data_IF_150138409036
#
_entry.id   IF_150138409036
#
_cell.length_a   1.000
_cell.length_b   1.000
_cell.length_c   1.000
_cell.angle_alpha   90.00
_cell.angle_beta   90.00
_cell.angle_gamma   90.00
#
_symmetry.space_group_name_H-M   'P 1'
#
loop_
_entity.id
_entity.type
_entity.pdbx_description
1 polymer ?
#
# COMPACT_ATOMS: atom_id res chain seq x y z
N UNK A 1 2.23 15.89 -35.66
CA UNK A 1 1.65 14.26 -34.49
C UNK A 1 1.83 15.46 -33.33
N UNK A 2 0.82 16.26 -32.90
CA UNK A 2 0.23 16.63 -31.33
C UNK A 2 0.82 15.65 -30.47
N UNK A 3 1.05 15.75 -28.97
CA UNK A 3 1.16 14.82 -27.84
C UNK A 3 0.02 14.45 -27.33
N UNK A 4 -0.41 13.29 -27.05
CA UNK A 4 -1.59 12.56 -26.74
C UNK A 4 -2.04 12.99 -25.56
N UNK A 5 -0.92 13.10 -24.46
CA UNK A 5 -1.20 13.90 -23.33
C UNK A 5 -2.16 14.74 -22.35
N UNK A 6 -2.49 15.92 -23.30
CA UNK A 6 -2.54 16.80 -23.07
C UNK A 6 -4.55 16.21 -23.05
N UNK A 7 -5.02 15.57 -23.53
CA UNK A 7 -6.41 15.26 -24.31
C UNK A 7 -6.71 13.84 -22.68
N UNK A 8 -5.58 12.86 -22.43
CA UNK A 8 -5.90 12.10 -21.20
C UNK A 8 -5.94 13.24 -20.37
N UNK A 9 -5.28 13.96 -19.77
CA UNK A 9 -5.45 14.94 -18.69
C UNK A 9 -6.30 16.00 -18.44
N UNK A 10 -7.00 16.27 -19.60
CA UNK A 10 -8.24 16.62 -19.76
C UNK A 10 -9.69 15.98 -19.55
N UNK A 11 -9.79 14.77 -19.98
CA UNK A 11 -10.56 13.32 -19.99
C UNK A 11 -10.61 13.11 -18.59
N UNK A 12 -9.48 12.95 -17.68
CA UNK A 12 -9.30 12.20 -16.27
C UNK A 12 -9.71 13.45 -15.70
N UNK A 13 -9.35 14.80 -15.25
CA UNK A 13 -9.74 16.17 -14.83
C UNK A 13 -11.46 16.27 -14.37
N UNK A 14 -12.13 15.73 -16.17
CA UNK A 14 -13.31 16.17 -16.33
C UNK A 14 -14.00 14.71 -15.65
N UNK A 15 -13.68 13.78 -16.06
CA UNK A 15 -14.10 12.30 -15.02
C UNK A 15 -14.24 12.00 -13.56
N UNK A 16 -12.93 13.07 -12.99
CA UNK A 16 -13.50 13.14 -11.32
C UNK A 16 -14.26 14.57 -11.49
N UNK A 17 -14.32 15.09 -12.26
CA UNK A 17 -15.27 16.40 -12.19
C UNK A 17 -16.57 15.42 -12.41
N UNK A 18 -16.82 14.79 -13.11
CA UNK A 18 -18.26 13.98 -13.35
C UNK A 18 -18.39 13.16 -12.28
N UNK A 19 -18.00 12.79 -11.41
CA UNK A 19 -18.34 11.71 -10.71
C UNK A 19 -18.09 12.36 -9.45
N UNK A 20 -17.31 13.85 -8.79
CA UNK A 20 -17.45 14.41 -7.97
C UNK A 20 -18.16 16.17 -8.67
N UNK A 21 -19.68 15.34 -8.73
CA UNK A 21 -20.69 16.67 -8.47
C UNK A 21 -21.55 16.57 -7.49
N UNK A 22 -20.86 16.59 -6.44
CA UNK A 22 -20.90 17.31 -4.84
C UNK A 22 -21.18 18.54 -5.27
N UNK A 23 -21.98 19.54 -4.27
CA UNK A 23 -22.05 20.85 -3.92
C UNK A 23 -21.20 20.93 -2.96
N UNK A 24 -19.78 21.57 -3.62
CA UNK A 24 -18.73 22.20 -2.28
C UNK A 24 -19.51 23.40 -2.37
N UNK A 25 -20.14 23.84 -1.05
CA UNK A 25 -20.68 25.61 -0.90
C UNK A 25 -19.60 26.41 -1.22
N UNK A 26 -19.28 27.45 -1.47
CA UNK A 26 -18.61 28.51 -2.10
C UNK A 26 -18.38 29.14 -0.46
N UNK A 27 -17.53 28.25 0.58
CA UNK A 27 -17.46 29.28 1.59
C UNK A 27 -16.13 30.19 0.66
N UNK A 28 -16.45 31.19 0.50
CA UNK A 28 -15.13 32.26 0.66
C UNK A 28 -15.49 32.88 1.42
N UNK A 29 -14.02 33.20 2.45
CA UNK A 29 -13.92 33.89 3.29
C UNK A 29 -13.41 33.03 4.28
N UNK A 30 -12.09 33.05 5.47
CA UNK A 30 -11.81 32.78 6.48
C UNK A 30 -11.12 31.45 6.37
N UNK A 31 -9.39 31.12 6.85
CA UNK A 31 -8.71 32.06 7.71
C UNK A 31 -7.27 32.03 7.50
N UNK A 32 -6.64 32.84 7.65
CA UNK A 32 -5.34 33.02 7.33
C UNK A 32 -4.77 32.49 8.63
N UNK A 33 -3.94 31.27 8.45
CA UNK A 33 -3.14 31.19 9.85
C UNK A 33 -2.35 29.69 9.30
N UNK A 34 -1.30 30.02 8.24
CA UNK A 34 0.12 29.21 8.36
C UNK A 34 0.46 29.51 9.09
N UNK A 35 0.25 27.99 10.07
CA UNK A 35 1.44 28.10 11.39
C UNK A 35 2.10 26.88 11.39
N UNK A 36 3.40 27.14 10.81
CA UNK A 36 4.65 26.51 10.41
C UNK A 36 5.09 26.02 12.16
N UNK A 37 5.02 24.65 12.39
CA UNK A 37 5.95 23.32 13.29
C UNK A 37 5.48 22.39 12.84
N UNK A 38 5.83 21.50 12.46
CA UNK A 38 6.12 20.43 12.30
C UNK A 38 6.56 19.48 13.42
N UNK A 39 6.07 19.02 14.43
CA UNK A 39 6.93 17.92 15.76
C UNK A 39 7.41 16.88 14.84
N UNK A 40 8.41 16.71 15.65
CA UNK A 40 9.82 15.52 14.87
C UNK A 40 8.80 14.02 15.37
N UNK A 41 9.03 13.84 14.18
CA UNK A 41 8.72 11.90 13.45
C UNK A 41 9.71 11.26 15.06
N UNK A 42 9.05 10.58 15.42
CA UNK A 42 9.95 9.22 16.75
C UNK A 42 10.53 8.28 15.31
N UNK A 43 12.02 8.78 15.37
CA UNK A 43 12.57 7.58 15.06
C UNK A 43 12.19 5.75 15.62
N UNK A 44 11.50 5.17 14.88
CA UNK A 44 10.61 3.92 15.49
C UNK A 44 11.36 3.11 13.70
N UNK A 45 12.10 2.34 14.13
CA UNK A 45 12.56 1.63 13.30
C UNK A 45 11.25 1.04 12.39
N UNK A 46 11.18 1.13 11.03
CA UNK A 46 9.97 0.49 10.61
C UNK A 46 9.73 -0.30 10.25
N UNK A 47 11.33 -1.12 9.89
CA UNK A 47 11.16 -3.01 9.44
C UNK A 47 10.43 -3.68 10.54
N UNK A 48 10.25 -3.47 11.81
CA UNK A 48 9.43 -4.43 12.94
C UNK A 48 7.90 -3.88 12.66
N UNK A 49 7.09 -3.31 11.96
CA UNK A 49 5.60 -3.31 11.87
C UNK A 49 5.23 -4.49 10.54
N UNK A 50 6.18 -4.69 9.47
CA UNK A 50 5.52 -4.68 8.56
C UNK A 50 6.00 -6.24 8.30
N UNK A 51 5.78 -7.15 9.60
CA UNK A 51 6.05 -8.59 9.64
C UNK A 51 6.95 -9.26 8.74
N UNK A 52 7.79 -9.06 7.80
CA UNK A 52 9.15 -9.51 6.86
C UNK A 52 9.31 -10.50 8.05
N UNK A 53 10.17 -10.28 8.86
CA UNK A 53 11.43 -10.77 9.80
C UNK A 53 10.73 -12.01 11.06
N UNK A 54 10.27 -12.98 10.32
CA UNK A 54 10.43 -14.54 11.52
C UNK A 54 10.96 -15.61 11.06
N UNK A 55 11.77 -15.38 10.25
CA UNK A 55 12.42 -17.33 10.23
C UNK A 55 13.38 -17.42 11.53
N UNK A 56 12.23 -17.93 12.52
CA UNK A 56 13.13 -18.80 13.53
C UNK A 56 13.69 -19.86 13.14
N UNK A 57 15.13 -20.35 12.83
CA UNK A 57 15.92 -21.09 12.95
C UNK A 57 16.01 -22.00 14.07
N UNK A 58 15.84 -23.24 13.94
CA UNK A 58 15.67 -24.29 14.64
C UNK A 58 16.51 -23.64 16.13
N UNK A 59 16.65 -23.76 17.30
CA UNK A 59 17.62 -24.07 18.47
C UNK A 59 17.74 -25.68 18.55
N UNK A 60 18.90 -26.17 18.57
CA UNK A 60 19.72 -26.54 19.00
C UNK A 60 20.48 -26.43 20.29
N UNK A 61 21.07 -27.24 21.17
CA UNK A 61 21.90 -26.37 22.21
C UNK A 61 23.52 -26.86 21.62
N UNK A 62 24.18 -26.32 21.80
CA UNK A 62 25.45 -26.63 22.23
C UNK A 62 25.89 -26.59 23.14
N UNK A 63 27.58 -27.61 23.98
CA UNK A 63 28.49 -26.65 23.27
C UNK A 63 29.86 -27.29 22.95
N UNK A 64 31.13 -26.92 22.37
CA UNK A 64 32.10 -26.62 22.89
C UNK A 64 33.54 -26.68 22.00
N UNK A 65 34.07 -25.94 21.73
CA UNK A 65 35.56 -25.81 21.32
C UNK A 65 36.06 -25.00 20.54
N UNK A 66 36.27 -23.52 20.32
CA UNK A 66 37.27 -22.89 19.74
C UNK A 66 38.94 -22.83 20.42
N UNK A 67 39.68 -23.45 18.89
CA UNK A 67 41.07 -22.68 18.98
C UNK A 67 40.84 -21.55 17.90
N UNK A 68 42.06 -20.39 18.34
CA UNK A 68 42.08 -19.45 17.49
C UNK A 68 42.99 -19.53 16.35
N UNK A 69 42.04 -19.61 15.10
CA UNK A 69 42.62 -19.29 14.13
C UNK A 69 43.48 -17.79 13.34
N UNK A 70 44.53 -18.16 13.53
CA UNK A 70 45.31 -16.40 12.78
C UNK A 70 44.88 -16.40 11.39
N UNK A 71 45.14 -14.92 10.85
CA UNK A 71 44.83 -14.78 9.47
C UNK A 71 45.62 -14.76 8.80
N UNK A 72 46.11 -15.38 7.56
CA UNK A 72 47.09 -15.31 7.25
C UNK A 72 46.25 -14.65 5.92
N UNK A 73 46.81 -13.98 5.47
CA UNK A 73 47.27 -13.22 3.94
C UNK A 73 46.37 -12.66 2.72
N UNK A 74 46.04 -11.44 2.73
CA UNK A 74 45.51 -10.91 1.49
C UNK A 74 46.12 -11.67 0.22
N UNK A 75 44.91 -12.50 -0.25
CA UNK A 75 44.70 -12.38 -2.01
C UNK A 75 43.82 -11.68 -2.52
N UNK A 76 44.05 -10.64 -3.32
CA UNK A 76 43.14 -9.95 -3.95
C UNK A 76 43.22 -10.89 -5.12
N UNK A 77 41.42 -11.43 -5.27
CA UNK A 77 41.24 -12.17 -6.16
C UNK A 77 39.97 -11.31 -6.85
N UNK A 78 40.27 -9.93 -7.74
CA UNK A 78 39.11 -9.41 -8.96
C UNK A 78 38.65 -10.29 -9.69
N UNK A 79 38.30 -11.37 -9.09
CA UNK A 79 36.84 -11.90 -10.32
C UNK A 79 35.14 -11.43 -10.20
N UNK A 80 35.66 -10.67 -11.72
CA UNK A 80 34.75 -10.42 -11.90
C UNK A 80 32.69 -11.01 -12.21
N UNK A 81 32.22 -10.94 -10.94
CA UNK A 81 31.12 -10.99 -10.12
C UNK A 81 29.93 -10.06 -11.75
N UNK A 82 30.22 -10.27 -12.92
CA UNK A 82 29.30 -9.69 -13.43
C UNK A 82 28.25 -11.19 -14.36
N UNK A 83 26.87 -11.00 -14.10
CA UNK A 83 26.00 -11.26 -14.92
C UNK A 83 25.52 -12.74 -13.98
N UNK A 84 25.53 -12.81 -12.71
CA UNK A 84 24.61 -13.87 -12.23
C UNK A 84 23.52 -13.72 -11.00
N UNK A 85 22.42 -12.18 -11.30
CA UNK A 85 21.71 -11.93 -10.45
C UNK A 85 20.54 -11.65 -10.82
N UNK A 86 20.13 -12.40 -12.47
CA UNK A 86 18.78 -12.14 -12.57
C UNK A 86 17.81 -13.35 -13.05
N UNK A 87 18.18 -14.93 -12.99
CA UNK A 87 17.88 -15.89 -13.17
C UNK A 87 16.79 -17.01 -11.81
N UNK A 88 17.12 -15.78 -11.09
CA UNK A 88 16.09 -16.75 -9.57
C UNK A 88 14.56 -16.26 -8.96
N UNK A 89 13.75 -16.13 -10.34
CA UNK A 89 12.48 -15.33 -10.17
C UNK A 89 11.56 -17.06 -10.76
N UNK A 90 12.22 -18.16 -10.20
CA UNK A 90 12.23 -19.70 -10.17
C UNK A 90 10.81 -19.57 -9.45
N UNK A 91 9.21 -19.37 -9.95
CA UNK A 91 8.02 -19.96 -10.02
C UNK A 91 7.42 -19.73 -7.94
N UNK A 92 8.32 -19.83 -7.65
CA UNK A 92 7.73 -19.66 -5.93
C UNK A 92 7.98 -18.00 -4.94
N UNK A 93 8.03 -17.11 -5.72
CA UNK A 93 7.85 -15.71 -5.36
C UNK A 93 6.78 -14.97 -5.99
N UNK A 94 5.49 -15.30 -6.09
CA UNK A 94 4.37 -14.21 -6.75
C UNK A 94 4.94 -12.88 -6.21
N UNK A 95 5.50 -11.89 -7.35
CA UNK A 95 5.25 -10.31 -7.32
C UNK A 95 4.59 -10.03 -6.57
N UNK A 96 4.98 -9.15 -5.32
CA UNK A 96 3.91 -8.82 -4.17
C UNK A 96 3.20 -7.45 -5.28
N UNK A 97 1.74 -7.42 -4.49
CA UNK A 97 1.25 -6.20 -5.21
C UNK A 97 1.58 -4.97 -4.56
N UNK A 98 1.95 -4.13 -5.50
CA UNK A 98 2.06 -2.27 -4.61
C UNK A 98 0.69 -1.64 -4.91
N UNK A 99 0.19 -1.31 -4.34
CA UNK A 99 -0.61 -0.10 -3.57
C UNK A 99 -0.27 1.25 -3.80
N UNK A 100 -1.13 2.16 -3.78
CA UNK A 100 -0.93 3.87 -3.43
C UNK A 100 -2.25 4.15 -2.51
N UNK A 101 -2.62 4.82 -1.80
CA UNK A 101 -3.76 5.79 -1.74
C UNK A 101 -2.79 6.77 -1.74
N UNK A 102 -4.11 7.99 -2.29
CA UNK A 102 -3.93 9.84 -2.31
C UNK A 102 -5.53 9.90 -1.54
N UNK A 103 -4.38 11.01 -0.58
CA UNK A 103 -5.68 11.60 0.04
C UNK A 103 -4.93 13.22 0.51
N UNK A 104 -6.14 14.00 -0.61
CA UNK A 104 -5.82 15.22 -1.02
C UNK A 104 -4.34 15.28 -1.20
N UNK A 105 -3.26 16.22 -0.48
CA UNK A 105 -2.02 16.12 -1.09
C UNK A 105 -1.08 14.92 -1.01
N UNK A 106 -1.84 14.04 0.54
CA UNK A 106 -0.96 13.14 0.74
C UNK A 106 -1.09 11.67 0.22
N UNK A 107 0.07 11.34 -0.33
CA UNK A 107 0.40 9.33 -0.70
C UNK A 107 1.03 8.80 0.19
N UNK A 108 -0.20 7.70 0.65
CA UNK A 108 0.64 6.46 1.15
C UNK A 108 0.77 5.48 0.37
N UNK A 109 2.18 5.13 0.53
CA UNK A 109 2.50 3.96 -0.35
C UNK A 109 2.50 2.66 0.25
N UNK A 110 1.85 1.23 -0.25
CA UNK A 110 1.84 -0.15 0.92
C UNK A 110 2.02 -1.04 -0.52
N UNK A 111 2.74 -2.04 0.14
CA UNK A 111 2.89 -3.34 -0.55
C UNK A 111 2.11 -4.24 -0.05
N UNK A 112 1.82 -5.87 -0.52
CA UNK A 112 1.31 -6.99 0.21
C UNK A 112 1.59 -7.63 0.82
N UNK A 113 1.59 -8.05 1.78
CA UNK A 113 2.18 -8.49 3.28
C UNK A 113 1.89 -9.85 3.15
N UNK A 114 3.33 -10.39 3.26
CA UNK A 114 3.28 -12.05 3.08
C UNK A 114 3.78 -12.09 4.54
N UNK A 115 2.77 -13.08 5.26
CA UNK A 115 3.20 -13.59 6.55
C UNK A 115 2.55 -12.60 7.65
N UNK A 116 2.69 -13.37 8.56
CA UNK A 116 2.54 -11.83 9.59
C UNK A 116 0.65 -12.16 10.01
N UNK A 117 0.36 -11.23 11.65
CA UNK A 117 -0.55 -11.01 11.17
C UNK A 117 -0.85 -9.24 11.12
N UNK A 118 -1.09 -8.84 10.18
CA UNK A 118 -1.28 -7.36 9.96
C UNK A 118 -1.78 -6.58 10.72
N UNK A 119 -1.24 -5.63 11.08
CA UNK A 119 -1.08 -4.37 12.03
C UNK A 119 -2.43 -3.31 11.51
N UNK A 120 -3.84 -3.93 11.52
CA UNK A 120 -4.66 -3.34 10.87
C UNK A 120 -5.60 -2.26 11.89
N UNK A 121 -5.63 -0.93 11.74
CA UNK A 121 -6.48 0.05 11.98
C UNK A 121 -7.69 -1.09 12.45
N UNK A 122 -8.29 -0.31 13.95
CA UNK A 122 -9.46 -1.36 14.10
C UNK A 122 -10.99 -1.41 13.32
N UNK A 123 -10.71 0.23 12.69
CA UNK A 123 -12.23 0.34 11.77
C UNK A 123 -11.77 -0.13 10.77
N UNK A 124 -11.04 -0.77 9.82
CA UNK A 124 -10.54 -1.68 8.76
C UNK A 124 -10.73 -3.06 9.16
N UNK A 125 -9.98 -3.54 9.92
CA UNK A 125 -10.44 -4.64 10.29
C UNK A 125 -11.95 -5.27 10.61
N UNK A 126 -12.52 -4.38 11.23
CA UNK A 126 -14.25 -4.00 11.49
C UNK A 126 -14.82 -4.60 10.03
N UNK A 127 -14.49 -3.62 9.57
CA UNK A 127 -15.47 -3.67 8.10
C UNK A 127 -15.02 -5.01 7.26
N UNK A 128 -13.83 -5.45 7.14
CA UNK A 128 -13.33 -6.81 6.48
C UNK A 128 -13.55 -8.00 7.66
N UNK A 129 -13.98 -8.02 8.77
CA UNK A 129 -14.41 -8.69 9.76
C UNK A 129 -15.95 -8.96 9.32
N UNK A 130 -16.72 -8.22 8.69
CA UNK A 130 -18.54 -8.10 8.79
C UNK A 130 -18.37 -8.87 7.14
N UNK A 131 -17.10 -8.00 6.02
CA UNK A 131 -17.33 -9.26 4.52
C UNK A 131 -17.21 -10.83 5.11
N UNK A 132 -16.65 -10.92 5.98
CA UNK A 132 -16.77 -12.42 5.94
C UNK A 132 -17.99 -12.80 7.06
N UNK A 133 -18.50 -12.12 7.41
CA UNK A 133 -19.39 -12.40 8.65
C UNK A 133 -20.83 -12.76 7.75
N UNK A 134 -20.92 -11.97 6.88
CA UNK A 134 -21.65 -12.13 5.30
C UNK A 134 -21.50 -13.14 4.61
N UNK A 135 -20.60 -14.02 4.31
CA UNK A 135 -20.44 -15.09 3.44
C UNK A 135 -20.16 -14.27 2.48
N UNK A 136 -19.70 -12.88 2.01
CA UNK A 136 -19.00 -12.57 1.10
C UNK A 136 -17.73 -13.35 0.71
N UNK A 137 -17.25 -13.33 -0.82
CA UNK A 137 -16.54 -13.80 -1.53
C UNK A 137 -15.04 -13.08 -0.74
N UNK A 138 -14.41 -13.54 0.25
CA UNK A 138 -12.46 -13.40 0.49
C UNK A 138 -11.79 -14.25 -0.51
N UNK A 139 -11.05 -12.99 -0.63
CA UNK A 139 -9.69 -13.75 -1.63
C UNK A 139 -9.05 -14.28 -0.73
N UNK A 140 -8.03 -15.37 -1.20
CA UNK A 140 -6.38 -15.70 -0.28
C UNK A 140 -5.50 -14.41 0.26
N UNK A 141 -5.73 -13.29 -0.25
CA UNK A 141 -5.25 -12.00 -0.02
C UNK A 141 -6.24 -11.44 1.48
N UNK A 142 -7.38 -11.57 1.60
CA UNK A 142 -7.94 -11.08 2.29
C UNK A 142 -7.42 -10.18 3.66
N UNK A 143 -7.74 -8.85 3.80
CA UNK A 143 -7.11 -8.23 4.88
C UNK A 143 -5.24 -8.26 5.04
N UNK A 144 -5.06 -8.57 3.40
CA UNK A 144 -3.14 -8.29 3.12
C UNK A 144 -3.09 -7.85 1.89
N UNK A 145 -4.02 -7.17 1.17
CA UNK A 145 -3.67 -6.42 0.13
C UNK A 145 -2.50 -5.21 0.43
N UNK A 146 -2.17 -4.79 -0.47
CA UNK A 146 -1.76 -3.25 -0.15
C UNK A 146 -2.88 -1.90 -0.52
N UNK A 147 -3.65 -2.06 -0.99
CA UNK A 147 -4.72 -0.90 -0.52
C UNK A 147 -5.33 -1.45 1.17
N UNK A 148 -5.52 -2.05 1.48
CA UNK A 148 -5.22 -2.29 2.64
C UNK A 148 -4.80 -2.05 4.03
N UNK A 149 -3.50 -2.06 3.09
CA UNK A 149 -2.34 -1.47 4.34
C UNK A 149 -2.19 -0.10 4.06
N UNK A 150 -2.44 0.56 2.93
CA UNK A 150 -2.50 2.07 2.49
C UNK A 150 -3.11 2.96 3.06
N UNK A 151 -4.91 2.20 2.99
CA UNK A 151 -5.63 2.85 3.84
C UNK A 151 -5.71 2.89 5.37
N UNK A 152 -4.60 1.51 5.92
CA UNK A 152 -5.25 1.25 7.72
C UNK A 152 -3.54 2.20 7.76
N UNK A 153 -2.93 2.43 7.41
CA UNK A 153 -1.40 3.49 7.50
C UNK A 153 -2.02 4.78 7.69
N UNK A 154 -3.04 5.38 6.41
CA UNK A 154 -3.31 6.37 6.66
C UNK A 154 -4.39 6.83 7.47
N UNK A 155 -5.12 5.72 8.20
CA UNK A 155 -6.10 5.96 9.41
C UNK A 155 -5.58 6.05 10.28
N UNK A 156 -4.25 5.24 11.21
CA UNK A 156 -3.53 5.58 12.17
C UNK A 156 -2.78 6.72 12.22
N UNK A 157 -2.08 7.26 10.92
CA UNK A 157 -2.02 8.76 11.25
C UNK A 157 -2.80 9.99 11.27
N UNK A 158 -4.19 9.16 11.07
CA UNK A 158 -4.90 10.76 11.96
C UNK A 158 -6.16 10.12 12.55
N UNK A 159 -5.94 9.26 13.19
CA UNK A 159 -7.09 8.76 14.55
C UNK A 159 -5.53 8.05 15.48
N UNK A 160 -4.35 7.94 15.37
CA UNK A 160 -4.07 7.25 16.35
C UNK A 160 -4.21 6.42 17.44
N UNK A 161 -5.22 6.86 18.41
CA UNK A 161 -6.34 6.61 19.14
C UNK A 161 -7.23 5.65 18.95
N UNK A 162 -7.34 5.12 17.54
CA UNK A 162 -8.08 4.44 17.03
C UNK A 162 -10.15 4.57 17.27
N UNK A 163 -10.28 5.30 17.61
CA UNK A 163 -12.03 6.24 18.10
C UNK A 163 -12.43 6.77 16.85
N UNK A 164 -11.67 6.95 16.21
CA UNK A 164 -13.09 7.35 14.24
C UNK A 164 -13.90 6.73 14.06
N UNK A 165 -15.27 6.60 14.22
CA UNK A 165 -15.93 6.13 13.69
C UNK A 165 -16.16 6.06 12.18
N UNK A 166 -16.63 4.68 11.28
CA UNK A 166 -17.30 4.98 10.22
C UNK A 166 -17.65 5.88 9.33
N UNK A 167 -19.07 6.16 10.04
CA UNK A 167 -18.89 7.70 9.39
C UNK A 167 -18.44 9.24 9.57
N UNK A 168 -17.45 9.10 10.52
CA UNK A 168 -16.54 10.37 10.21
C UNK A 168 -15.09 10.00 8.98
N UNK A 169 -14.43 8.45 9.02
CA UNK A 169 -13.94 8.58 8.24
C UNK A 169 -14.34 8.07 6.81
N UNK A 170 -15.40 7.72 6.16
CA UNK A 170 -16.06 8.12 5.37
C UNK A 170 -16.07 9.72 4.88
N UNK A 171 -16.83 10.81 6.01
CA UNK A 171 -17.02 11.55 5.74
C UNK A 171 -15.66 12.65 5.53
N UNK A 172 -14.38 12.78 6.05
CA UNK A 172 -13.00 12.66 5.81
C UNK A 172 -12.57 12.14 4.71
N UNK A 173 -12.49 11.01 3.72
CA UNK A 173 -12.64 10.55 2.81
C UNK A 173 -12.81 10.78 1.43
N UNK A 174 -14.12 11.54 1.87
CA UNK A 174 -15.00 11.93 0.43
C UNK A 174 -14.31 13.01 0.33
N UNK A 175 -14.70 14.27 1.83
CA UNK A 175 -14.32 15.39 1.40
C UNK A 175 -12.66 15.52 1.02
N UNK A 176 -11.81 14.83 1.47
CA UNK A 176 -10.42 15.32 1.10
C UNK A 176 -9.99 14.69 -0.17
N UNK A 177 -11.09 13.84 -1.46
CA UNK A 177 -11.09 12.85 -2.50
C UNK A 177 -10.00 11.99 -2.54
N UNK A 178 -10.35 11.25 -1.94
CA UNK A 178 -9.54 9.69 -1.73
C UNK A 178 -9.94 9.04 -2.89
N UNK A 179 -8.58 7.92 -3.60
CA UNK A 179 -8.11 7.22 -4.21
C UNK A 179 -7.03 6.17 -3.81
N UNK A 180 -7.44 4.83 -4.72
CA UNK A 180 -6.83 4.39 -4.34
C UNK A 180 -6.31 3.48 -5.97
N UNK A 181 -4.88 3.21 -6.11
CA UNK A 181 -4.71 2.40 -7.37
C UNK A 181 -3.89 1.05 -6.73
N UNK A 182 -3.24 0.12 -7.35
CA UNK A 182 -2.85 -1.05 -7.35
C UNK A 182 -1.99 -2.01 -8.17
N UNK A 183 -0.84 -2.25 -8.44
CA UNK A 183 -0.12 -2.23 -9.56
C UNK A 183 0.34 -3.80 -9.19
N UNK A 184 0.71 -4.60 -10.27
CA UNK A 184 1.22 -5.80 -10.34
C UNK A 184 2.58 -5.98 -11.26
N UNK A 185 3.65 -6.35 -10.95
CA UNK A 185 4.97 -6.67 -11.80
C UNK A 185 4.28 -8.00 -12.74
N UNK A 186 4.11 -7.89 -14.02
CA UNK A 186 3.88 -9.09 -15.28
C UNK A 186 5.32 -9.55 -15.09
N UNK A 187 5.31 -10.80 -16.03
CA UNK A 187 6.73 -11.98 -15.99
C UNK A 187 7.80 -10.99 -17.10
N UNK A 188 7.21 -9.70 -17.43
CA UNK A 188 7.94 -8.99 -18.46
C UNK A 188 8.65 -7.87 -18.04
N UNK A 189 8.45 -7.72 -16.19
CA UNK A 189 8.56 -6.76 -15.23
C UNK A 189 8.44 -5.54 -15.96
N UNK A 190 7.38 -5.13 -16.60
CA UNK A 190 5.97 -4.12 -16.45
C UNK A 190 4.95 -3.99 -15.62
N UNK A 191 4.80 -2.78 -15.20
CA UNK A 191 3.90 -2.81 -14.00
C UNK A 191 2.55 -2.34 -15.03
N UNK A 192 1.37 -3.17 -13.78
CA UNK A 192 0.33 -3.04 -14.40
C UNK A 192 -0.61 -2.76 -13.44
N UNK A 193 -1.36 -1.81 -13.81
CA UNK A 193 -2.97 -1.41 -13.49
C UNK A 193 -3.29 -2.53 -13.03
N UNK A 194 -3.76 -3.48 -11.61
CA UNK A 194 -4.69 -4.31 -11.24
C UNK A 194 -6.30 -3.99 -10.56
N UNK A 195 -7.50 -4.77 -11.13
CA UNK A 195 -8.31 -4.46 -10.18
C UNK A 195 -8.27 -4.82 -8.69
N UNK A 196 -9.29 -4.01 -7.82
CA UNK A 196 -9.30 -4.29 -6.90
C UNK A 196 -9.82 -5.83 -6.53
N UNK A 197 -9.32 -6.54 -5.30
CA UNK A 197 -9.71 -7.58 -4.72
C UNK A 197 -11.57 -7.39 -4.31
N UNK A 198 -12.09 -8.52 -4.36
CA UNK A 198 -13.26 -8.14 -3.94
C UNK A 198 -13.62 -7.71 -2.45
N UNK A 199 -12.76 -7.52 -1.95
CA UNK A 199 -12.55 -7.32 -0.19
C UNK A 199 -11.93 -6.06 -0.45
N UNK A 200 -10.88 -5.30 -1.04
CA UNK A 200 -10.77 -4.45 -1.54
C UNK A 200 -11.78 -3.51 -1.77
N UNK A 201 -12.75 -3.70 -3.18
CA UNK A 201 -13.49 -3.46 -3.31
C UNK A 201 -14.83 -3.47 -2.66
N UNK A 202 -15.07 -3.96 -1.42
CA UNK A 202 -15.92 -3.51 -0.41
C UNK A 202 -15.53 -2.33 0.50
N UNK A 203 -13.91 -2.89 1.03
CA UNK A 203 -13.26 -1.78 1.67
C UNK A 203 -13.17 -0.77 1.74
N UNK A 204 -12.72 -0.13 -0.03
CA UNK A 204 -12.87 1.28 -0.75
C UNK A 204 -14.29 1.37 -0.64
N UNK A 205 -15.58 0.91 -0.80
CA UNK A 205 -17.14 1.49 -1.07
C UNK A 205 -17.18 1.36 0.37
N UNK A 206 -17.18 1.10 1.42
CA UNK A 206 -17.41 0.96 2.41
C UNK A 206 -16.44 2.67 3.11
N UNK A 207 -15.31 2.67 2.60
CA UNK A 207 -14.55 3.93 3.28
C UNK A 207 -14.94 5.37 1.65
N UNK A 208 -15.72 5.20 1.25
CA UNK A 208 -16.19 6.49 -0.01
C UNK A 208 -14.73 6.74 -0.59
N UNK A 209 -13.56 5.47 -0.65
CA UNK A 209 -12.62 5.81 -1.06
C UNK A 209 -12.64 5.75 -2.90
N UNK A 210 -11.91 6.33 -3.88
CA UNK A 210 -12.18 5.79 -5.32
C UNK A 210 -11.39 4.36 -5.72
N UNK A 211 -12.08 3.49 -6.28
CA UNK A 211 -10.87 3.34 -6.84
C UNK A 211 -10.48 2.96 -8.42
N UNK A 212 -8.94 3.55 -8.76
CA UNK A 212 -8.62 3.57 -9.82
C UNK A 212 -8.20 2.51 -10.43
N UNK A 213 -9.51 2.88 -12.03
CA UNK A 213 -9.16 1.06 -12.52
C UNK A 213 -8.19 1.31 -14.13
N UNK A 214 -8.28 0.17 -14.35
CA UNK A 214 -7.72 0.26 -15.81
C UNK A 214 -8.97 0.19 -16.47
N UNK A 215 -9.24 1.33 -17.80
CA UNK A 215 -9.94 1.16 -18.77
C UNK A 215 -10.23 -0.54 -19.11
N UNK A 216 -11.56 -1.15 -19.20
CA UNK A 216 -11.52 -2.83 -19.89
C UNK A 216 -10.33 -1.98 -21.14
N UNK A 217 -9.80 -3.06 -22.35
CA UNK A 217 -9.37 -3.21 -23.25
C UNK A 217 -10.17 -3.03 -24.17
N UNK A 218 -10.53 -1.64 -24.92
CA UNK A 218 -11.24 -1.86 -26.13
C UNK A 218 -11.76 -2.99 -27.01
N UNK A 219 -12.83 -3.31 -26.81
CA UNK A 219 -12.65 -5.07 -27.54
C UNK A 219 -13.01 -4.61 -28.94
N UNK A 220 -12.22 -3.82 -29.85
CA UNK A 220 -12.04 -3.70 -31.17
C UNK A 220 -12.06 -5.00 -32.14
#
# INVERSE_FOLDING_TARGET
>A
MEPNGEKLELEFKEAVRKRVTFNLPDDGDRVSALRTVGPPQPEGDWTDRTGADSNHAAEGPGPAGHPLRQPTALENDSTYMGEQLVTDFSKAKRPGMSGALLVGDDIEVSSSMKGGTPDLHPLVAEILDELEGDGGRTGRGHGRCAEVGAISNHLWMIDPDATMTRTEAQAYFERRGAATIAHTLTAQDTLQVTAACPSCEYLTDKLCVATIRRPPPDMS
#
